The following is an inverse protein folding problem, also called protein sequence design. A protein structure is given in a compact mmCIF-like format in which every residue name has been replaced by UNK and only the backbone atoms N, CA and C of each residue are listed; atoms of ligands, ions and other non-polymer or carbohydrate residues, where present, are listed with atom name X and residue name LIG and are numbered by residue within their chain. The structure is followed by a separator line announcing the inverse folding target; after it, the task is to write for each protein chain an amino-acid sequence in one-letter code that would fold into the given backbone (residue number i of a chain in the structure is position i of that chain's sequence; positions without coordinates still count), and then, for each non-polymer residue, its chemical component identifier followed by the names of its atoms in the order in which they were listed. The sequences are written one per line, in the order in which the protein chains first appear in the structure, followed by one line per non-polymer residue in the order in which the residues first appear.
data_IF_932130688179
#
_entry.id   IF_932130688179
#
_cell.length_a   1.000
_cell.length_b   1.000
_cell.length_c   1.000
_cell.angle_alpha   90.00
_cell.angle_beta   90.00
_cell.angle_gamma   90.00
#
_symmetry.space_group_name_H-M   'P 1'
#
loop_
_entity.id
_entity.type
_entity.pdbx_description
1 polymer ?
#
# COMPACT_ATOMS: atom_id res chain seq x y z
N UNK A 1 39.09 -3.00 6.66
CA UNK A 1 37.57 -3.54 6.42
C UNK A 1 36.76 -3.27 5.53
N UNK A 2 35.78 -3.61 4.68
CA UNK A 2 35.44 -2.77 4.08
C UNK A 2 34.96 -1.70 4.29
N UNK A 3 34.82 -0.58 3.76
CA UNK A 3 33.76 1.11 4.45
C UNK A 3 32.49 0.82 4.11
N UNK A 4 31.71 0.80 5.21
CA UNK A 4 30.37 0.38 5.56
C UNK A 4 29.95 -1.10 5.28
N UNK A 5 30.49 -1.95 6.16
CA UNK A 5 30.85 -3.11 5.98
C UNK A 5 29.34 -4.11 6.66
N UNK A 6 28.54 -2.95 7.66
CA UNK A 6 26.78 -3.43 8.08
C UNK A 6 26.19 -3.03 7.04
N UNK A 7 26.09 -1.84 6.21
CA UNK A 7 25.07 -1.62 5.07
C UNK A 7 25.77 -2.99 4.53
N UNK A 8 26.17 -3.28 3.44
CA UNK A 8 26.88 -3.75 2.51
C UNK A 8 26.36 -5.67 3.21
N UNK A 9 26.31 -5.80 4.71
CA UNK A 9 25.90 -7.24 4.84
C UNK A 9 24.83 -7.69 4.49
N UNK A 10 23.80 -8.70 4.15
CA UNK A 10 23.05 -9.43 3.65
C UNK A 10 21.97 -9.24 5.07
N UNK A 11 20.43 -9.10 4.70
CA UNK A 11 19.67 -9.17 6.30
C UNK A 11 18.74 -10.35 5.40
N UNK A 12 18.02 -10.91 6.26
CA UNK A 12 16.89 -12.49 6.42
C UNK A 12 15.55 -11.20 6.79
N UNK A 13 14.52 -11.36 6.20
CA UNK A 13 13.22 -10.99 6.60
C UNK A 13 11.98 -12.33 6.55
N UNK A 14 11.98 -12.96 7.29
CA UNK A 14 11.04 -13.95 7.35
C UNK A 14 11.29 -15.00 5.76
N UNK A 15 13.02 -15.06 5.69
CA UNK A 15 12.94 -16.44 4.60
C UNK A 15 13.48 -15.53 2.89
N UNK A 16 13.23 -14.35 3.32
CA UNK A 16 13.77 -13.41 2.31
C UNK A 16 14.89 -12.87 2.34
N UNK A 17 15.85 -12.81 1.54
CA UNK A 17 17.63 -12.83 1.75
C UNK A 17 17.92 -11.78 1.15
N UNK A 18 17.89 -10.31 1.53
CA UNK A 18 18.17 -8.99 0.66
C UNK A 18 19.63 -9.03 1.12
N UNK A 19 20.28 -8.89 -0.32
CA UNK A 19 21.56 -8.73 -0.24
C UNK A 19 22.83 -7.87 0.54
N UNK A 20 21.83 -6.83 0.81
CA UNK A 20 22.33 -5.90 1.53
C UNK A 20 21.40 -4.97 2.15
N UNK A 21 21.50 -4.08 3.00
CA UNK A 21 20.77 -3.16 3.99
C UNK A 21 20.32 -1.68 3.32
N UNK A 22 20.17 -1.77 2.24
CA UNK A 22 19.82 -0.43 1.66
C UNK A 22 18.20 -0.78 0.55
N UNK A 23 17.51 -0.04 1.32
CA UNK A 23 15.89 -0.16 0.83
C UNK A 23 15.43 0.87 -0.05
N UNK A 24 14.91 1.25 -0.99
CA UNK A 24 14.09 1.98 -1.66
C UNK A 24 12.58 1.86 -1.54
N UNK A 25 12.36 2.70 -0.17
CA UNK A 25 11.01 3.20 0.07
C UNK A 25 10.26 3.36 -0.99
N UNK A 26 8.71 2.84 -0.53
CA UNK A 26 7.39 3.23 -1.35
C UNK A 26 7.14 4.77 -1.58
N UNK A 27 6.87 5.07 -2.69
CA UNK A 27 7.16 6.49 -2.87
C UNK A 27 5.76 6.70 -4.40
N UNK A 28 4.95 7.44 -4.68
CA UNK A 28 4.09 7.78 -5.88
C UNK A 28 4.98 8.49 -6.93
N UNK A 29 5.13 7.42 -7.88
CA UNK A 29 6.34 7.97 -9.01
C UNK A 29 5.28 8.85 -10.17
N UNK A 30 3.47 8.56 -10.22
CA UNK A 30 3.37 9.02 -11.68
C UNK A 30 2.84 8.81 -12.16
N UNK A 31 4.19 7.54 -12.68
CA UNK A 31 4.61 6.91 -13.57
C UNK A 31 2.91 6.10 -14.58
N UNK A 32 2.23 5.40 -13.30
CA UNK A 32 1.11 4.63 -13.27
C UNK A 32 -0.09 5.30 -14.24
N UNK A 33 -0.57 4.79 -14.78
CA UNK A 33 -1.93 5.09 -15.70
C UNK A 33 -3.10 4.35 -15.33
N UNK A 34 -4.59 4.15 -15.40
CA UNK A 34 -5.28 3.12 -15.04
C UNK A 34 -5.17 2.09 -14.05
N UNK A 35 -4.18 2.35 -13.49
CA UNK A 35 -4.36 1.48 -12.06
C UNK A 35 -3.50 0.31 -12.24
N UNK A 36 -2.46 0.27 -13.79
CA UNK A 36 -1.78 -0.49 -14.12
C UNK A 36 -0.77 -0.52 -13.37
N UNK A 37 0.31 -1.21 -13.74
CA UNK A 37 2.25 -1.67 -14.12
C UNK A 37 2.17 -1.34 -15.80
N UNK A 38 2.96 -0.13 -15.79
CA UNK A 38 3.69 -0.26 -17.26
C UNK A 38 5.10 -0.13 -17.19
N UNK A 39 5.14 -0.27 -18.32
CA UNK A 39 6.71 -0.40 -18.87
C UNK A 39 7.83 0.81 -18.27
N UNK A 40 7.46 1.87 -18.23
CA UNK A 40 7.65 3.43 -17.46
C UNK A 40 8.23 2.53 -16.42
N UNK A 41 7.13 2.57 -15.28
CA UNK A 41 7.13 1.92 -13.74
C UNK A 41 8.14 0.57 -13.60
N UNK A 42 8.49 -0.21 -14.49
CA UNK A 42 8.97 -0.97 -14.42
C UNK A 42 10.33 -1.14 -14.85
N UNK A 43 10.73 0.04 -15.78
CA UNK A 43 12.29 0.41 -15.73
C UNK A 43 12.56 1.91 -14.69
N UNK A 44 12.03 1.97 -13.67
CA UNK A 44 12.16 2.92 -13.06
C UNK A 44 12.64 1.89 -11.83
N UNK A 45 12.25 0.73 -11.90
CA UNK A 45 11.83 0.02 -10.26
C UNK A 45 13.37 -0.84 -10.95
N UNK A 46 13.27 -1.03 -12.08
CA UNK A 46 14.80 -2.19 -12.83
C UNK A 46 16.07 -1.25 -12.27
N UNK A 47 15.78 0.07 -12.29
CA UNK A 47 17.20 1.01 -12.80
C UNK A 47 17.49 1.08 -11.14
N UNK A 48 16.70 1.10 -10.43
CA UNK A 48 17.19 1.46 -8.26
C UNK A 48 18.09 -0.25 -8.39
N UNK A 49 17.10 -1.27 -9.17
CA UNK A 49 17.60 -2.56 -8.40
C UNK A 49 18.82 -2.55 -8.94
N UNK A 50 19.03 -2.35 -10.40
CA UNK A 50 20.44 -2.46 -10.95
C UNK A 50 21.51 -1.54 -10.18
N UNK A 51 21.14 -0.68 -9.62
CA UNK A 51 22.21 0.29 -9.03
C UNK A 51 22.12 -0.02 -7.44
N UNK A 52 21.68 -1.24 -6.93
CA UNK A 52 22.26 -1.56 -5.87
C UNK A 52 21.24 -2.21 -4.61
N UNK A 53 20.09 -1.43 -4.85
CA UNK A 53 19.14 -1.82 -3.96
C UNK A 53 19.16 -3.10 -3.32
N UNK A 54 18.69 -3.68 -1.87
CA UNK A 54 18.76 -4.67 -1.75
C UNK A 54 17.01 -5.25 -1.33
N UNK A 55 16.41 -3.79 -1.76
CA UNK A 55 14.69 -4.20 -1.35
C UNK A 55 14.27 -3.23 -2.00
N UNK A 56 12.99 -3.31 -2.53
CA UNK A 56 12.46 -1.64 -3.48
C UNK A 56 11.32 -2.32 -2.68
N UNK A 57 10.06 -1.06 -2.25
CA UNK A 57 8.89 -1.16 -1.84
C UNK A 57 7.74 -0.49 -3.11
N UNK A 58 7.12 -1.07 -3.82
CA UNK A 58 6.78 0.06 -4.73
C UNK A 58 6.21 0.88 -4.27
N UNK A 59 5.36 1.92 -5.16
CA UNK A 59 4.49 2.93 -4.60
C UNK A 59 2.90 2.13 -4.13
N UNK A 60 1.92 2.69 -3.84
CA UNK A 60 0.81 2.58 -2.98
C UNK A 60 -0.02 1.63 -4.14
N UNK A 61 -0.68 0.37 -4.03
CA UNK A 61 -1.35 -0.33 -4.43
C UNK A 61 -2.73 -0.38 -3.78
N UNK A 62 -4.26 -0.16 -4.34
CA UNK A 62 -5.56 0.36 -4.15
C UNK A 62 -5.68 -0.93 -3.11
N UNK A 63 -6.54 -1.39 -2.37
CA UNK A 63 -7.10 -2.80 -2.15
C UNK A 63 -8.61 -2.78 -2.29
N UNK A 64 -9.06 -1.86 -2.17
CA UNK A 64 -10.53 -1.58 -3.04
C UNK A 64 -10.94 -0.44 -3.65
N UNK A 65 -12.26 -0.40 -3.97
CA UNK A 65 -12.12 0.43 -5.09
C UNK A 65 -12.38 1.69 -4.70
N UNK A 66 -13.05 1.73 -3.46
CA UNK A 66 -12.82 3.17 -2.67
C UNK A 66 -11.39 3.52 -2.49
N UNK A 67 -10.22 2.86 -2.74
CA UNK A 67 -8.84 3.38 -2.53
C UNK A 67 -8.47 4.57 -3.98
N UNK A 68 -9.27 4.68 -4.94
CA UNK A 68 -8.88 5.49 -5.84
C UNK A 68 -9.03 7.05 -5.52
N UNK A 69 -7.40 7.50 -4.73
CA UNK A 69 -7.29 8.94 -4.43
C UNK A 69 -6.79 9.90 -5.50
N UNK A 70 -5.94 9.19 -6.20
CA UNK A 70 -5.61 9.95 -7.56
C UNK A 70 -5.31 9.22 -8.97
N UNK A 71 -5.70 9.44 -9.77
CA UNK A 71 -5.62 9.09 -11.22
C UNK A 71 -4.05 8.13 -11.64
N UNK A 72 -2.86 8.38 -11.02
CA UNK A 72 -1.39 7.88 -11.21
C UNK A 72 -1.23 6.43 -9.68
N UNK A 73 -2.62 6.01 -9.56
CA UNK A 73 -2.62 5.10 -8.13
C UNK A 73 -2.78 3.59 -9.15
N UNK A 74 -1.99 2.59 -8.77
CA UNK A 74 -1.84 1.10 -8.83
C UNK A 74 -2.89 0.76 -7.89
N UNK A 75 -3.59 -0.09 -8.94
CA UNK A 75 -4.79 -0.94 -8.22
C UNK A 75 -4.48 -2.25 -8.10
N UNK A 76 -4.91 -3.03 -7.04
CA UNK A 76 -5.17 -4.75 -6.52
C UNK A 76 -6.18 -5.42 -6.61
N UNK A 77 -7.64 -4.73 -7.31
CA UNK A 77 -8.73 -5.28 -6.75
C UNK A 77 -9.21 -6.25 -7.61
N UNK A 78 -8.43 -6.47 -8.92
CA UNK A 78 -8.79 -7.53 -9.94
C UNK A 78 -7.49 -8.22 -10.10
N UNK A 79 -7.48 -9.53 -10.68
CA UNK A 79 -6.49 -10.72 -11.02
C UNK A 79 -5.92 -9.96 -12.15
N UNK A 80 -6.76 -9.14 -13.10
CA UNK A 80 -6.22 -8.39 -14.06
C UNK A 80 -4.28 -7.73 -13.65
N UNK A 81 -4.28 -7.21 -12.52
CA UNK A 81 -2.78 -6.61 -11.97
C UNK A 81 -1.83 -7.51 -11.95
N UNK A 82 -2.04 -9.00 -11.84
CA UNK A 82 -1.13 -9.98 -11.49
C UNK A 82 0.26 -9.97 -12.78
N UNK A 83 -0.58 -9.73 -14.05
CA UNK A 83 0.36 -9.80 -15.42
C UNK A 83 1.13 -8.83 -15.20
N UNK A 84 1.21 -7.52 -14.77
CA UNK A 84 2.04 -6.33 -14.30
C UNK A 84 2.91 -6.46 -13.46
N UNK A 85 2.13 -6.58 -12.41
CA UNK A 85 3.13 -7.20 -11.01
C UNK A 85 4.17 -8.23 -10.91
N UNK A 86 3.69 -9.30 -12.15
CA UNK A 86 4.63 -10.39 -12.60
C UNK A 86 5.98 -9.75 -13.47
N UNK A 87 5.53 -8.81 -14.36
CA UNK A 87 6.86 -8.45 -15.11
C UNK A 87 7.61 -7.78 -14.24
N UNK A 88 7.11 -6.81 -13.30
CA UNK A 88 7.58 -6.12 -12.52
C UNK A 88 8.77 -6.77 -11.53
N UNK A 89 8.51 -7.61 -11.12
CA UNK A 89 9.12 -8.68 -10.26
C UNK A 89 9.73 -9.25 -11.10
N UNK A 90 9.38 -10.00 -12.13
CA UNK A 90 11.08 -10.40 -12.96
C UNK A 90 11.63 -9.24 -13.60
N UNK A 91 12.02 -7.93 -13.69
CA UNK A 91 12.54 -7.68 -13.92
C UNK A 91 13.30 -6.85 -12.95
N UNK A 92 12.84 -7.02 -11.35
CA UNK A 92 13.41 -6.34 -10.63
C UNK A 92 14.71 -7.77 -9.78
N UNK A 93 14.13 -8.93 -10.23
CA UNK A 93 15.07 -10.08 -9.41
C UNK A 93 16.12 -9.87 -10.50
N UNK A 94 15.59 -9.76 -11.77
CA UNK A 94 16.98 -10.31 -12.69
C UNK A 94 17.95 -9.44 -12.33
N UNK A 95 17.95 -7.83 -11.13
CA UNK A 95 19.12 -7.09 -10.86
C UNK A 95 19.48 -7.51 -9.37
N UNK A 96 18.86 -8.94 -9.15
CA UNK A 96 19.50 -9.38 -7.71
C UNK A 96 18.68 -8.85 -6.90
N UNK A 97 17.82 -8.17 -6.57
CA UNK A 97 17.06 -7.13 -5.80
C UNK A 97 15.57 -7.81 -5.19
N UNK A 98 15.01 -8.17 -4.25
CA UNK A 98 13.65 -8.27 -3.62
C UNK A 98 12.89 -6.66 -3.66
N UNK A 99 11.42 -7.47 -4.26
CA UNK A 99 10.27 -6.28 -4.15
C UNK A 99 9.25 -6.80 -3.33
N UNK A 100 8.74 -5.72 -2.89
CA UNK A 100 7.49 -5.68 -1.54
C UNK A 100 5.88 -4.81 -2.34
N UNK A 101 5.54 -5.13 -2.73
CA UNK A 101 4.17 -4.05 -2.56
C UNK A 101 3.37 -3.35 -1.59
N UNK A 102 3.53 -2.28 -1.81
CA UNK A 102 2.97 -1.14 -0.64
C UNK A 102 1.26 -1.21 -1.07
N UNK A 103 0.64 -2.18 0.30
CA UNK A 103 -1.19 -2.20 0.11
C UNK A 103 -1.34 -0.95 0.83
N UNK A 104 -2.49 -0.75 0.92
CA UNK A 104 -3.21 0.61 0.57
C UNK A 104 -4.68 1.09 0.80
N UNK A 105 -5.22 1.44 1.25
CA UNK A 105 -6.41 2.64 1.36
C UNK A 105 -6.37 3.81 2.12
N UNK A 106 -6.44 4.85 0.87
CA UNK A 106 -6.43 6.39 1.43
C UNK A 106 -7.56 6.85 2.95
N UNK A 107 -8.46 6.39 3.09
CA UNK A 107 -9.71 6.91 3.72
C UNK A 107 -10.10 8.38 3.43
N UNK A 108 -9.85 9.41 4.12
CA UNK A 108 -10.43 10.47 3.51
C UNK A 108 -9.33 11.27 2.87
N UNK A 109 -8.24 10.51 2.80
CA UNK A 109 -6.87 11.51 1.81
C UNK A 109 -7.85 10.89 0.70
N UNK A 110 -8.43 11.78 -0.30
CA UNK A 110 -8.46 11.72 -1.52
C UNK A 110 -8.03 13.00 -2.21
N UNK A 111 -7.27 12.71 -3.07
CA UNK A 111 -6.42 14.04 -3.93
C UNK A 111 -7.07 15.07 -4.79
N UNK A 112 -7.37 13.78 -5.98
CA UNK A 112 -8.10 14.00 -7.15
C UNK A 112 -8.39 12.81 -8.34
N UNK A 113 -9.42 13.25 -8.78
CA UNK A 113 -9.50 12.21 -10.06
C UNK A 113 -9.26 12.37 -11.17
N UNK A 114 -9.05 11.41 -12.07
CA UNK A 114 -8.88 12.24 -14.01
C UNK A 114 -9.99 12.87 -14.73
N UNK A 115 -11.43 12.51 -14.02
CA UNK A 115 -12.31 13.18 -14.88
C UNK A 115 -13.02 14.65 -13.63
N UNK A 116 -11.77 14.89 -13.17
CA UNK A 116 -12.06 16.22 -12.14
C UNK A 116 -13.14 16.12 -10.95
N UNK A 117 -13.75 14.75 -11.16
CA UNK A 117 -15.02 14.50 -9.89
C UNK A 117 -14.18 13.78 -9.10
N UNK A 118 -14.11 14.36 -7.16
CA UNK A 118 -13.92 13.91 -6.36
C UNK A 118 -14.38 12.31 -5.96
N UNK A 119 -13.71 11.01 -6.30
CA UNK A 119 -14.02 10.23 -5.50
C UNK A 119 -14.55 10.23 -3.80
N UNK A 120 -15.70 9.60 -3.74
CA UNK A 120 -16.17 9.49 -2.52
C UNK A 120 -15.09 9.10 -1.36
N UNK A 121 -15.03 10.12 -0.33
CA UNK A 121 -14.30 9.35 0.46
C UNK A 121 -15.06 8.76 1.52
N UNK A 122 -14.21 7.23 2.00
CA UNK A 122 -14.47 6.51 3.23
C UNK A 122 -13.64 7.00 4.42
N UNK A 123 -14.42 6.76 5.72
CA UNK A 123 -13.28 6.96 6.35
C UNK A 123 -13.60 6.34 8.37
N UNK A 124 -13.21 6.22 9.22
CA UNK A 124 -13.77 5.77 10.64
C UNK A 124 -14.99 6.64 11.10
N UNK A 125 -15.16 7.57 10.63
CA UNK A 125 -15.90 8.50 11.15
C UNK A 125 -16.61 9.67 9.82
N UNK A 126 -17.52 10.69 10.01
CA UNK A 126 -17.55 11.77 9.39
C UNK A 126 -16.93 13.31 9.95
N UNK A 127 -15.62 12.97 9.61
CA UNK A 127 -14.22 13.94 10.01
C UNK A 127 -14.03 15.04 9.13
N UNK A 128 -14.27 16.27 8.74
CA UNK A 128 -13.74 16.69 7.16
C UNK A 128 -12.55 16.42 7.67
N UNK A 129 -11.42 16.74 6.32
CA UNK A 129 -10.11 16.49 5.25
C UNK A 129 -9.53 17.83 5.17
N UNK A 130 -9.00 18.74 6.27
CA UNK A 130 -8.91 20.15 6.04
C UNK A 130 -7.92 20.52 4.80
N UNK A 131 -7.06 19.78 4.63
CA UNK A 131 -6.34 19.62 3.39
C UNK A 131 -6.85 19.51 2.18
N UNK A 132 -7.47 18.50 1.88
CA UNK A 132 -8.28 18.45 0.93
C UNK A 132 -9.74 18.96 0.56
N UNK A 133 -10.15 19.75 1.98
CA UNK A 133 -11.67 20.05 1.74
C UNK A 133 -13.17 18.81 1.55
N UNK A 134 -12.17 17.56 1.81
CA UNK A 134 -13.33 16.55 1.32
C UNK A 134 -13.80 16.27 2.97
N UNK A 135 -14.92 16.18 2.40
CA UNK A 135 -16.20 15.00 4.17
C UNK A 135 -16.49 14.25 3.76
N UNK A 136 -16.15 12.83 4.21
CA UNK A 136 -15.93 11.62 4.06
C UNK A 136 -16.97 11.00 4.63
N UNK A 137 -17.91 9.93 4.05
CA UNK A 137 -18.43 8.86 4.70
C UNK A 137 -17.75 8.44 5.56
N UNK A 138 -18.92 8.11 6.78
CA UNK A 138 -18.20 6.93 7.84
C UNK A 138 -18.45 5.43 7.34
N UNK A 139 -17.71 5.17 7.38
CA UNK A 139 -17.83 3.39 6.65
C UNK A 139 -18.76 2.63 7.69
N UNK A 140 -19.57 1.46 6.72
CA UNK A 140 -20.15 0.80 7.74
C UNK A 140 -19.34 0.09 8.33
N UNK A 141 -19.93 -1.43 9.10
CA UNK A 141 -18.88 -2.26 9.22
C UNK A 141 -18.44 -3.16 8.44
N UNK A 142 -20.14 -3.64 7.44
CA UNK A 142 -19.85 -4.72 6.01
C UNK A 142 -18.70 -4.02 5.45
N UNK A 143 -18.37 -2.39 5.14
CA UNK A 143 -17.72 -2.17 4.22
C UNK A 143 -16.15 -2.22 4.59
N UNK A 144 -16.24 -1.96 5.93
CA UNK A 144 -14.95 -2.39 7.20
C UNK A 144 -14.37 -3.82 6.73
N UNK A 145 -15.31 -4.71 6.98
CA UNK A 145 -14.74 -6.32 6.72
C UNK A 145 -14.79 -6.57 4.84
N UNK A 146 -15.37 -5.75 3.85
CA UNK A 146 -15.00 -5.72 2.62
C UNK A 146 -13.19 -5.17 2.30
N UNK A 147 -12.81 -3.84 2.69
CA UNK A 147 -11.67 -3.30 2.55
C UNK A 147 -10.59 -4.37 3.44
N UNK A 148 -10.74 -5.02 4.79
CA UNK A 148 -10.18 -6.04 5.16
C UNK A 148 -10.03 -7.50 4.62
N UNK A 149 -11.15 -8.12 3.45
CA UNK A 149 -10.91 -9.08 2.74
C UNK A 149 -10.36 -8.38 1.16
N UNK A 150 -10.24 -7.13 1.31
CA UNK A 150 -9.40 -6.24 -0.07
C UNK A 150 -8.05 -7.12 0.20
N UNK A 151 -7.61 -5.97 1.12
CA UNK A 151 -5.58 -6.30 1.63
C UNK A 151 -5.55 -7.79 1.32
N UNK A 152 -6.09 -8.78 1.98
CA UNK A 152 -6.16 -10.22 1.58
C UNK A 152 -5.40 -10.89 0.06
N UNK A 153 -6.89 -10.11 -0.22
CA UNK A 153 -7.23 -10.51 -1.58
C UNK A 153 -6.38 -9.63 -2.08
N UNK A 154 -5.64 -8.71 -2.05
CA UNK A 154 -4.05 -7.80 -2.85
C UNK A 154 -3.01 -8.66 -2.24
N UNK A 155 -3.01 -8.94 -1.23
CA UNK A 155 -1.68 -9.86 -0.86
C UNK A 155 -1.57 -10.90 -1.34
N UNK A 156 -2.70 -12.27 -1.78
CA UNK A 156 -2.79 -13.41 -2.62
C UNK A 156 -2.34 -12.75 -4.00
N UNK A 157 -2.69 -11.79 -4.63
CA UNK A 157 -2.46 -11.47 -5.76
C UNK A 157 -0.71 -10.60 -5.96
N UNK A 158 -0.21 -10.11 -5.25
CA UNK A 158 1.25 -9.99 -5.19
C UNK A 158 1.86 -11.40 -5.07
N UNK A 159 1.34 -12.18 -4.04
CA UNK A 159 2.06 -13.65 -4.14
C UNK A 159 2.51 -14.35 -5.33
N UNK A 160 0.76 -14.54 -6.32
CA UNK A 160 1.18 -15.12 -7.13
C UNK A 160 1.53 -14.44 -8.59
N UNK A 161 1.80 -12.98 -8.64
CA UNK A 161 2.88 -12.25 -9.18
C UNK A 161 4.33 -12.22 -8.86
N UNK A 162 4.55 -13.61 -8.06
CA UNK A 162 5.87 -13.72 -7.54
C UNK A 162 6.63 -12.22 -6.84
N UNK A 163 5.87 -11.42 -6.10
CA UNK A 163 6.57 -10.26 -5.35
C UNK A 163 7.19 -11.35 -3.70
N UNK A 164 8.55 -10.77 -3.26
CA UNK A 164 8.74 -11.33 -2.10
C UNK A 164 7.63 -10.97 -0.53
N UNK A 165 6.97 -10.16 -0.65
CA UNK A 165 6.22 -9.27 0.10
C UNK A 165 5.86 -8.49 0.18
N UNK A 166 4.93 -7.77 0.86
CA UNK A 166 3.67 -6.56 1.23
C UNK A 166 3.93 -6.01 2.45
N UNK A 167 3.98 -4.73 2.01
CA UNK A 167 3.99 -3.50 2.87
C UNK A 167 2.68 -2.61 3.13
N UNK A 168 1.93 -3.33 4.17
CA UNK A 168 0.43 -2.48 4.86
C UNK A 168 0.93 -0.89 5.39
N UNK A 169 0.35 0.26 4.23
CA UNK A 169 0.55 1.28 4.81
C UNK A 169 -0.21 2.02 6.21
N UNK A 170 0.27 2.06 7.63
CA UNK A 170 -0.51 2.35 8.26
C UNK A 170 0.19 3.79 8.94
N UNK A 171 0.49 4.63 8.20
CA UNK A 171 1.29 6.06 8.40
C UNK A 171 0.49 7.07 7.61
N UNK A 172 1.23 8.36 7.29
CA UNK A 172 0.59 9.63 6.39
C UNK A 172 -0.46 9.86 6.35
N UNK A 173 -1.62 9.20 7.98
CA UNK A 173 -3.31 9.97 7.83
C UNK A 173 -3.92 8.86 7.06
N UNK A 174 -3.35 7.70 6.30
CA UNK A 174 -4.48 7.11 5.69
C UNK A 174 -5.22 6.04 6.92
N UNK A 175 -6.03 5.16 5.88
CA UNK A 175 -7.09 4.64 6.48
C UNK A 175 -7.09 3.62 7.91
N UNK A 176 -5.60 3.11 7.99
CA UNK A 176 -5.50 2.39 9.21
C UNK A 176 -5.01 3.19 10.44
N UNK A 177 -4.15 4.99 9.31
CA UNK A 177 -3.77 5.55 11.04
C UNK A 177 -4.84 6.37 11.18
N UNK A 178 -6.08 6.42 10.65
CA UNK A 178 -7.11 7.21 10.99
C UNK A 178 -8.04 6.27 12.00
N UNK A 179 -8.45 5.21 12.09
CA UNK A 179 -8.83 4.04 12.49
C UNK A 179 -8.11 4.66 14.16
N UNK A 180 -6.87 4.54 14.12
CA UNK A 180 -6.23 4.67 15.48
C UNK A 180 -6.23 6.33 15.76
N UNK A 181 -6.46 6.91 15.23
CA UNK A 181 -6.11 8.32 16.22
C UNK A 181 -8.04 8.41 16.56
N UNK A 182 -7.98 8.98 18.37
CA UNK A 182 -9.47 9.27 18.96
C UNK A 182 -9.32 10.69 18.16
N UNK A 183 -9.07 11.18 17.40
CA UNK A 183 -9.59 12.60 17.11
C UNK A 183 -10.55 12.39 15.43
N UNK A 184 -9.86 11.42 15.05
CA UNK A 184 -10.64 10.92 13.72
C UNK A 184 -11.69 9.86 13.71
N UNK A 185 -11.55 8.84 14.59
CA UNK A 185 -12.24 8.03 14.74
C UNK A 185 -13.27 7.89 16.20
N UNK A 186 -14.33 8.72 15.79
CA UNK A 186 -15.60 8.81 17.08
C UNK A 186 -16.60 7.59 16.90
N UNK A 187 -16.46 6.82 16.60
CA UNK A 187 -16.70 5.17 16.52
C UNK A 187 -17.16 5.04 18.09
N UNK A 188 -18.50 4.05 17.91
CA UNK A 188 -18.50 3.54 19.81
C UNK A 188 -19.50 2.30 19.34
N UNK A 189 -18.47 1.74 18.22
CA UNK A 189 -18.88 0.35 17.89
C UNK A 189 -17.76 -0.27 18.13
N UNK A 190 -17.45 -1.44 17.84
CA UNK A 190 -16.17 -2.65 17.85
C UNK A 190 -14.96 -2.36 17.29
N UNK A 191 -14.89 -0.97 16.72
CA UNK A 191 -13.93 -0.52 15.88
C UNK A 191 -13.35 0.77 16.47
N UNK A 192 -13.77 1.64 17.39
CA UNK A 192 -14.08 2.89 18.01
C UNK A 192 -14.14 2.97 19.33
N UNK A 193 -13.83 4.40 20.37
CA UNK A 193 -14.11 4.44 21.47
C UNK A 193 -13.05 3.95 22.61
N UNK A 194 -12.39 2.46 22.54
CA UNK A 194 -11.30 1.90 23.27
C UNK A 194 -10.10 1.97 22.51
N UNK A 195 -9.02 2.08 22.91
CA UNK A 195 -7.33 1.77 21.97
C UNK A 195 -7.46 0.00 21.84
N UNK A 196 -8.12 -0.65 21.98
CA UNK A 196 -8.24 -1.62 21.30
C UNK A 196 -9.29 -1.90 19.99
N UNK A 197 -10.35 -1.15 20.60
CA UNK A 197 -11.27 -0.98 19.41
C UNK A 197 -10.22 -0.67 18.46
N UNK A 198 -9.95 0.83 18.57
CA UNK A 198 -9.13 1.30 17.39
C UNK A 198 -8.07 0.90 16.87
N UNK A 199 -7.06 -0.31 17.45
CA UNK A 199 -6.49 -0.68 16.69
C UNK A 199 -7.24 -2.15 16.07
N UNK A 200 -8.53 -2.65 16.28
CA UNK A 200 -8.85 -3.81 15.72
C UNK A 200 -8.45 -3.85 14.15
N UNK A 201 -9.08 -2.49 13.11
CA UNK A 201 -8.74 -2.45 11.97
C UNK A 201 -7.47 -3.14 11.43
N UNK A 202 -6.44 -2.86 11.76
CA UNK A 202 -5.41 -2.84 11.78
C UNK A 202 -4.86 -4.15 11.75
N UNK A 203 -5.47 -4.31 13.06
CA UNK A 203 -4.64 -6.08 13.57
C UNK A 203 -5.76 -6.85 13.00
N UNK A 204 -6.95 -6.72 12.27
CA UNK A 204 -7.55 -7.83 11.39
C UNK A 204 -6.91 -7.54 9.87
N UNK A 205 -6.40 -6.93 9.14
CA UNK A 205 -5.74 -6.44 8.22
C UNK A 205 -4.54 -7.36 8.26
N UNK A 206 -3.70 -7.14 9.15
CA UNK A 206 -2.25 -8.19 9.38
C UNK A 206 -2.55 -9.75 9.69
N UNK A 207 -3.76 -9.84 10.13
CA UNK A 207 -4.12 -11.42 10.24
C UNK A 207 -4.87 -11.78 8.81
N UNK A 208 -5.27 -11.13 8.16
CA UNK A 208 -5.89 -11.54 7.14
C UNK A 208 -4.95 -11.47 6.00
N UNK A 209 -3.61 -10.96 5.83
CA UNK A 209 -2.49 -11.18 4.96
C UNK A 209 -1.21 -12.92 5.06
#
# INVERSE_FOLDING_TARGET
MPQFAHLFSPLTLRGVTLRNRILSTGHDTTLPTDGTVNAALIEYHRARAKGGAGLIVTQVAGVHETARYTSHLLMATTEACIAGYKALAEAVHAEGCAIFSQLFHPGREIMESADGLLAVAYAPSAVPNERFHVMPRALSVALIEEIISGYASAARRMHQAGLDGVEVVASHGYLPAQFLNPRLNLRQDAYGGSDANRQRFLAQVLQAI
#
